data_IF_891843152902
#
_entry.id   IF_891843152902
#
_cell.length_a   1.000
_cell.length_b   1.000
_cell.length_c   1.000
_cell.angle_alpha   90.00
_cell.angle_beta   90.00
_cell.angle_gamma   90.00
#
_symmetry.space_group_name_H-M   'P 1'
#
loop_
_entity.id
_entity.type
_entity.pdbx_description
1 polymer ?
#
# COMPACT_ATOMS: atom_id res chain seq x y z
N UNK A 1 -17.44 2.11 -9.65
CA UNK A 1 -15.95 1.34 -9.67
C UNK A 1 -14.88 2.43 -9.29
N UNK A 2 -13.73 1.52 -8.96
CA UNK A 2 -12.48 2.53 -8.39
C UNK A 2 -11.74 2.79 -9.71
N UNK A 3 -11.14 3.92 -10.14
CA UNK A 3 -9.95 4.05 -11.11
C UNK A 3 -8.47 3.50 -10.34
N UNK A 4 -7.96 2.63 -11.35
CA UNK A 4 -6.87 1.77 -10.94
C UNK A 4 -5.85 2.15 -11.57
N UNK A 5 -4.68 2.30 -11.14
CA UNK A 5 -3.16 2.12 -12.34
C UNK A 5 -2.18 1.03 -11.03
N UNK A 6 -1.57 0.77 -12.48
CA UNK A 6 -0.79 -0.22 -11.88
C UNK A 6 0.56 0.05 -12.24
N UNK A 7 1.85 -0.28 -11.24
CA UNK A 7 3.25 0.14 -11.72
C UNK A 7 4.12 -1.43 -11.43
N UNK A 8 4.82 -1.75 -12.32
CA UNK A 8 6.01 -2.74 -12.36
C UNK A 8 7.42 -2.98 -11.00
N UNK A 9 7.21 -1.91 -10.53
CA UNK A 9 8.27 -1.33 -9.80
C UNK A 9 7.71 0.10 -9.08
N UNK A 10 8.79 0.01 -7.52
CA UNK A 10 8.47 0.96 -7.47
C UNK A 10 9.34 2.34 -7.69
N UNK A 11 10.61 2.18 -8.86
CA UNK A 11 10.83 3.38 -9.14
C UNK A 11 10.05 4.17 -10.56
N UNK A 12 8.92 2.92 -11.50
CA UNK A 12 7.98 3.36 -12.00
C UNK A 12 6.89 4.46 -11.23
N UNK A 13 6.33 3.70 -10.01
CA UNK A 13 5.30 5.22 -9.26
C UNK A 13 6.71 6.02 -8.55
N UNK A 14 7.53 6.08 -8.40
CA UNK A 14 8.08 7.15 -7.86
C UNK A 14 8.34 8.34 -8.83
N UNK A 15 8.40 8.13 -10.29
CA UNK A 15 8.58 8.39 -11.19
C UNK A 15 6.92 9.05 -11.75
N UNK A 16 5.58 8.71 -11.28
CA UNK A 16 4.67 8.85 -11.66
C UNK A 16 3.85 9.74 -10.81
N UNK A 17 3.59 10.94 -11.83
CA UNK A 17 2.91 12.21 -10.79
C UNK A 17 1.31 12.23 -10.28
N UNK A 18 1.39 11.72 -9.21
CA UNK A 18 0.66 11.00 -8.42
C UNK A 18 -0.57 11.95 -8.25
N UNK A 19 -1.83 12.35 -8.62
CA UNK A 19 -3.20 12.85 -8.86
C UNK A 19 -3.27 13.23 -7.15
N UNK A 20 -3.53 14.72 -6.71
CA UNK A 20 -3.64 15.13 -5.49
C UNK A 20 -5.11 14.18 -4.94
N UNK A 21 -6.02 13.76 -5.87
CA UNK A 21 -7.38 12.69 -5.06
C UNK A 21 -6.76 11.34 -5.43
N UNK A 22 -5.82 11.08 -5.43
CA UNK A 22 -5.11 9.75 -5.14
C UNK A 22 -5.64 9.10 -3.85
N UNK A 23 -6.72 7.88 -3.66
CA UNK A 23 -7.28 7.54 -2.63
C UNK A 23 -6.73 6.72 -1.58
N UNK A 24 -5.81 5.52 -2.29
CA UNK A 24 -5.03 4.49 -1.68
C UNK A 24 -3.71 3.79 -2.51
N UNK A 25 -2.80 3.78 -1.97
CA UNK A 25 -2.04 2.60 -2.67
C UNK A 25 -2.02 1.40 -1.74
N UNK A 26 -2.07 0.05 -2.90
CA UNK A 26 -1.38 -1.25 -2.69
C UNK A 26 -0.34 -1.54 -2.84
N UNK A 27 0.63 -1.76 -1.87
CA UNK A 27 1.98 -2.15 -1.96
C UNK A 27 2.61 -3.48 -1.81
N UNK A 28 3.31 -4.30 -2.63
CA UNK A 28 3.65 -5.83 -2.54
C UNK A 28 5.21 -5.13 -2.43
N UNK A 29 5.52 -5.39 -1.06
CA UNK A 29 6.87 -5.59 -0.26
C UNK A 29 8.02 -6.50 -0.35
N UNK A 30 7.35 -7.47 -1.18
CA UNK A 30 8.06 -8.56 -2.09
C UNK A 30 8.56 -8.39 -4.03
N UNK A 31 8.81 -7.32 -3.67
CA UNK A 31 8.90 -6.94 -5.22
C UNK A 31 10.99 -6.99 -4.97
N UNK A 32 11.62 -7.27 -6.37
CA UNK A 32 12.75 -7.37 -6.75
C UNK A 32 12.83 -5.54 -7.25
N UNK A 33 14.54 -5.36 -6.43
CA UNK A 33 14.40 -3.98 -6.60
C UNK A 33 14.81 -2.98 -5.67
N UNK A 34 13.87 -1.64 -5.91
CA UNK A 34 13.99 -1.02 -4.58
C UNK A 34 12.69 -1.92 -3.12
N UNK A 35 12.94 -1.95 -2.60
CA UNK A 35 12.37 -2.55 -0.92
C UNK A 35 11.23 -1.94 -0.81
N UNK A 36 9.76 -2.54 -1.00
CA UNK A 36 9.00 -1.89 -0.65
C UNK A 36 8.52 -1.07 0.35
N UNK A 37 9.29 -1.47 1.57
CA UNK A 37 9.73 -0.69 2.79
C UNK A 37 10.48 0.54 2.56
N UNK A 38 11.34 1.08 1.52
CA UNK A 38 12.12 1.94 1.73
C UNK A 38 11.03 3.11 0.24
N UNK A 39 10.13 2.05 -0.45
CA UNK A 39 8.92 3.13 -1.34
C UNK A 39 8.83 3.71 0.22
N UNK A 40 7.76 3.03 1.25
CA UNK A 40 6.75 3.72 1.98
C UNK A 40 7.94 4.74 2.66
N UNK A 41 9.28 4.28 3.13
CA UNK A 41 9.79 5.96 3.80
C UNK A 41 9.88 7.04 2.72
N UNK A 42 10.19 6.58 1.15
CA UNK A 42 9.78 7.84 0.29
C UNK A 42 8.53 8.31 0.57
N UNK A 43 7.77 7.62 0.74
CA UNK A 43 6.30 7.96 0.18
C UNK A 43 5.88 8.64 1.73
N UNK A 44 5.96 8.36 3.20
CA UNK A 44 6.23 9.21 4.13
C UNK A 44 6.69 10.91 4.25
N UNK A 45 7.88 11.10 3.19
CA UNK A 45 8.14 12.40 3.28
C UNK A 45 7.67 13.25 1.82
N UNK A 46 7.28 12.36 1.15
CA UNK A 46 6.88 12.91 -0.34
C UNK A 46 5.21 13.12 0.19
N UNK A 47 4.21 12.41 0.42
CA UNK A 47 2.93 12.02 0.28
C UNK A 47 2.73 11.51 1.85
N UNK A 48 2.72 11.94 2.69
CA UNK A 48 2.20 11.66 4.06
C UNK A 48 1.05 11.58 4.41
N UNK A 49 -0.32 11.82 3.45
CA UNK A 49 -1.85 11.84 3.59
C UNK A 49 -2.27 10.40 2.76
N UNK A 50 -1.29 9.90 2.15
CA UNK A 50 -1.56 8.91 1.18
C UNK A 50 -1.70 7.52 1.75
N UNK A 51 -2.63 6.96 1.91
CA UNK A 51 -2.83 5.90 2.70
C UNK A 51 -2.17 4.58 2.27
N UNK A 52 -1.59 3.39 3.44
CA UNK A 52 -0.50 2.33 2.45
C UNK A 52 -1.70 0.85 2.98
N UNK A 53 -1.78 0.36 1.85
CA UNK A 53 -2.33 -1.13 2.28
C UNK A 53 -1.16 -1.75 1.62
N UNK A 54 -0.80 -2.75 2.54
CA UNK A 54 1.04 -3.55 2.03
C UNK A 54 0.50 -4.89 2.08
N UNK A 55 0.82 -5.62 1.22
CA UNK A 55 0.41 -6.92 0.64
C UNK A 55 2.19 -7.83 0.76
N UNK A 56 1.94 -8.82 1.39
CA UNK A 56 3.54 -9.82 1.57
C UNK A 56 3.52 -10.93 1.72
N UNK A 57 4.53 -11.79 0.81
CA UNK A 57 3.96 -13.02 0.97
C UNK A 57 5.62 -13.61 1.99
N UNK A 58 6.52 -13.07 2.40
CA UNK A 58 7.03 -13.51 3.32
C UNK A 58 6.78 -12.19 4.33
N UNK A 59 5.78 -12.31 5.46
CA UNK A 59 5.58 -11.23 6.76
C UNK A 59 5.78 -11.68 7.92
N UNK A 60 6.94 -12.02 8.08
CA UNK A 60 7.97 -12.29 9.18
C UNK A 60 7.29 -10.72 10.06
N UNK A 61 7.59 -11.12 11.57
CA UNK A 61 7.33 -9.74 12.46
C UNK A 61 7.86 -8.58 11.98
N UNK A 62 8.99 -8.91 11.87
CA UNK A 62 9.89 -7.69 11.08
C UNK A 62 9.64 -6.47 10.39
N UNK A 63 9.25 -7.93 8.93
CA UNK A 63 8.73 -7.25 8.25
C UNK A 63 7.43 -6.28 8.02
N UNK A 64 6.05 -7.07 9.14
CA UNK A 64 4.91 -6.19 9.59
C UNK A 64 5.23 -5.07 10.17
N UNK A 65 6.14 -5.24 11.65
CA UNK A 65 6.63 -3.62 12.44
C UNK A 65 7.11 -2.63 11.50
N UNK A 66 7.84 -3.14 10.39
CA UNK A 66 8.29 -1.95 9.51
C UNK A 66 7.41 -1.51 8.49
N UNK A 67 6.39 -1.92 8.35
CA UNK A 67 5.15 -1.43 7.72
C UNK A 67 4.47 -0.54 8.48
N UNK A 68 4.13 -1.09 8.81
CA UNK A 68 3.33 -0.24 10.44
C UNK A 68 4.06 1.08 11.01
N UNK A 69 5.55 1.00 10.95
CA UNK A 69 6.30 1.80 11.69
C UNK A 69 6.32 2.74 9.95
N UNK A 70 6.06 2.47 8.90
CA UNK A 70 6.38 3.36 7.51
C UNK A 70 4.98 3.90 7.39
N UNK A 71 4.16 3.64 8.55
CA UNK A 71 2.18 4.37 8.30
C UNK A 71 1.44 3.70 7.41
N UNK A 72 1.77 1.52 7.18
CA UNK A 72 0.70 1.14 6.74
C UNK A 72 -0.84 0.84 7.33
N UNK A 73 -1.94 1.16 6.59
CA UNK A 73 -2.97 1.33 7.36
C UNK A 73 -3.75 -0.03 7.42
N UNK A 74 -3.17 -1.03 6.76
CA UNK A 74 -3.40 -2.52 6.74
C UNK A 74 -2.40 -3.38 6.19
N UNK A 75 -2.13 -4.21 6.62
CA UNK A 75 -1.06 -5.30 5.84
C UNK A 75 -1.97 -6.66 5.78
N UNK A 76 -1.62 -7.57 4.74
CA UNK A 76 -2.29 -8.92 4.06
C UNK A 76 -1.26 -9.55 3.36
N UNK A 77 -1.51 -10.21 4.01
CA UNK A 77 -0.90 -12.03 3.45
C UNK A 77 -0.77 -12.44 2.49
N UNK A 78 0.10 -12.78 2.08
CA UNK A 78 -0.25 -14.00 0.56
C UNK A 78 -0.06 -15.54 1.15
N UNK A 79 -1.37 -16.20 0.60
CA UNK A 79 -2.35 -15.74 -0.35
C UNK A 79 -3.78 -15.10 1.00
N UNK A 80 -4.38 -13.99 0.12
CA UNK A 80 -5.30 -13.49 1.01
C UNK A 80 -6.86 -13.30 -0.70
N UNK A 81 -8.16 -13.53 0.04
CA UNK A 81 -9.28 -13.43 -0.93
C UNK A 81 -9.51 -12.01 -1.45
N UNK A 82 -10.55 -11.75 -2.52
CA UNK A 82 -10.64 -10.54 -3.39
C UNK A 82 -11.75 -9.68 -2.07
N UNK A 83 -12.22 -10.31 -0.98
CA UNK A 83 -12.77 -9.57 0.37
C UNK A 83 -12.19 -8.89 0.87
N UNK A 84 -10.97 -9.47 1.53
CA UNK A 84 -9.66 -9.12 2.24
C UNK A 84 -9.46 -8.05 1.77
N UNK A 85 -9.01 -8.23 0.20
CA UNK A 85 -8.29 -6.82 -0.21
C UNK A 85 -9.02 -5.62 -0.65
N UNK A 86 -10.57 -5.69 -0.68
CA UNK A 86 -11.42 -4.91 -1.06
C UNK A 86 -11.69 -4.02 0.31
N UNK A 87 -11.67 -4.67 1.78
CA UNK A 87 -12.14 -4.58 2.78
C UNK A 87 -11.30 -3.67 3.29
N UNK A 88 -9.42 -3.98 3.28
CA UNK A 88 -8.44 -3.27 3.51
C UNK A 88 -8.37 -2.02 2.70
N UNK A 89 -8.51 -1.66 1.50
CA UNK A 89 -9.10 -0.52 0.42
C UNK A 89 -10.57 0.25 1.28
N UNK A 90 -11.21 0.02 1.59
CA UNK A 90 -12.28 0.44 2.00
C UNK A 90 -11.76 1.21 3.23
N UNK A 91 -11.44 0.83 4.19
CA UNK A 91 -10.49 0.94 5.18
C UNK A 91 -9.39 2.22 5.09
N UNK A 92 -8.39 1.82 3.96
CA UNK A 92 -7.72 3.21 4.07
C UNK A 92 -8.50 4.24 3.41
N UNK A 93 -9.19 4.41 2.88
CA UNK A 93 -10.20 5.42 2.21
C UNK A 93 -11.09 6.20 3.27
N UNK A 94 -11.00 5.59 4.62
CA UNK A 94 -11.59 6.02 5.41
C UNK A 94 -12.99 5.66 4.75
N UNK A 95 -13.64 4.68 4.18
CA UNK A 95 -14.81 4.70 3.65
C UNK A 95 -15.64 3.89 4.69
N UNK A 96 -16.04 4.25 5.64
CA UNK A 96 -16.84 2.90 6.29
C UNK A 96 -18.15 2.41 5.68
N UNK A 97 -18.21 1.23 5.33
CA UNK A 97 -19.58 0.72 4.78
C UNK A 97 -20.87 1.38 5.44
N UNK A 98 -21.35 2.31 5.15
CA UNK A 98 -22.72 2.63 4.74
C UNK A 98 -23.87 1.66 5.23
N UNK A 99 -24.46 1.16 6.08
CA UNK A 99 -25.13 0.32 6.60
C UNK A 99 -26.21 0.81 5.58
#
# INVERSE_FOLDING_TARGET
GRNVETFASAAEFLAYDLPPDAGCLVLDICMPGISGLDLQKQLAMRNPDLPVVVITGHGDDEVRQRALEGGAIAILDKPFDDQSLLDAVELAMGRKRSS
#
